data_IF_961168966206
#
_entry.id   IF_961168966206
#
_cell.length_a   1.000
_cell.length_b   1.000
_cell.length_c   1.000
_cell.angle_alpha   90.00
_cell.angle_beta   90.00
_cell.angle_gamma   90.00
#
_symmetry.space_group_name_H-M   'P 1'
#
loop_
_entity.id
_entity.type
_entity.pdbx_description
1 polymer ?
#
# COMPACT_ATOMS: atom_id res chain seq x y z
N UNK A 1 52.12 34.41 -32.83
CA UNK A 1 51.76 33.09 -34.05
C UNK A 1 52.38 31.83 -34.00
N UNK A 2 51.67 30.62 -34.16
CA UNK A 2 50.44 30.75 -34.92
C UNK A 2 49.63 29.75 -33.81
N UNK A 3 48.23 29.64 -34.06
CA UNK A 3 47.49 28.42 -33.10
C UNK A 3 47.46 26.97 -33.66
N UNK A 4 47.75 26.22 -32.30
CA UNK A 4 47.34 24.79 -32.45
C UNK A 4 46.11 24.17 -32.73
N UNK A 5 45.53 23.63 -33.70
CA UNK A 5 44.22 22.96 -34.34
C UNK A 5 43.80 22.07 -33.47
N UNK A 6 42.70 22.53 -33.20
CA UNK A 6 41.96 21.57 -32.46
C UNK A 6 40.72 20.48 -33.85
N UNK A 7 41.47 19.53 -33.62
CA UNK A 7 40.58 18.27 -34.88
C UNK A 7 38.75 18.55 -34.64
N UNK A 8 38.22 18.63 -35.86
CA UNK A 8 36.78 18.09 -35.91
C UNK A 8 37.07 16.66 -36.05
N UNK A 9 36.07 15.90 -35.09
CA UNK A 9 35.60 14.67 -34.93
C UNK A 9 34.21 14.54 -35.94
N UNK A 10 34.09 14.41 -36.89
CA UNK A 10 32.71 14.16 -37.59
C UNK A 10 32.59 12.64 -37.73
N UNK A 11 30.89 12.02 -37.25
CA UNK A 11 30.11 10.94 -37.55
C UNK A 11 29.94 10.46 -36.43
N UNK A 12 28.79 9.11 -35.93
CA UNK A 12 27.42 9.24 -37.30
C UNK A 12 26.41 9.53 -36.01
N UNK A 13 25.13 10.69 -37.26
CA UNK A 13 24.41 10.62 -36.99
C UNK A 13 23.37 8.76 -36.53
N UNK A 14 22.76 8.55 -35.91
CA UNK A 14 21.49 7.65 -36.16
C UNK A 14 21.30 7.09 -34.62
N UNK A 15 19.60 7.72 -34.46
CA UNK A 15 18.81 7.50 -33.99
C UNK A 15 17.96 8.47 -33.95
N UNK A 16 16.48 9.09 -34.93
CA UNK A 16 15.81 9.63 -34.97
C UNK A 16 14.41 9.00 -33.93
N UNK A 17 14.27 8.72 -32.54
CA UNK A 17 13.22 8.49 -31.61
C UNK A 17 12.02 9.63 -32.21
N UNK A 18 11.50 8.91 -33.34
CA UNK A 18 9.96 9.19 -33.80
C UNK A 18 9.25 8.87 -32.11
N UNK A 19 9.12 9.68 -31.90
CA UNK A 19 7.63 9.76 -31.01
C UNK A 19 6.46 10.02 -31.62
N UNK A 20 5.95 8.51 -32.29
CA UNK A 20 4.70 8.22 -32.95
C UNK A 20 3.35 8.82 -32.12
N UNK A 21 3.00 9.85 -31.38
CA UNK A 21 1.67 9.85 -30.73
C UNK A 21 0.95 8.92 -31.48
N UNK A 22 0.43 7.56 -30.37
CA UNK A 22 -0.77 6.87 -30.99
C UNK A 22 -1.64 7.59 -30.76
N UNK A 23 -2.53 8.08 -31.57
CA UNK A 23 -4.09 8.83 -31.84
C UNK A 23 -5.10 7.50 -31.37
N UNK A 24 -5.78 7.99 -30.09
CA UNK A 24 -7.07 7.25 -29.92
C UNK A 24 -7.07 6.18 -28.08
N UNK A 25 -6.08 6.93 -27.31
CA UNK A 25 -6.22 6.77 -25.79
C UNK A 25 -6.50 8.18 -25.65
N UNK A 26 -8.03 8.71 -25.84
CA UNK A 26 -8.23 10.02 -25.03
C UNK A 26 -9.96 9.49 -24.28
N UNK A 27 -9.65 9.50 -23.49
CA UNK A 27 -11.64 9.31 -22.55
C UNK A 27 -11.85 7.90 -22.96
N UNK A 28 -11.70 7.18 -22.29
CA UNK A 28 -12.53 6.00 -22.28
C UNK A 28 -13.67 6.76 -21.03
N UNK A 29 -14.93 7.05 -21.98
CA UNK A 29 -16.15 7.35 -21.78
C UNK A 29 -16.34 6.71 -20.15
N UNK A 30 -16.37 7.17 -19.42
CA UNK A 30 -16.89 7.48 -18.16
C UNK A 30 -19.06 6.86 -18.12
N UNK A 31 -18.91 7.25 -19.06
CA UNK A 31 -20.66 7.20 -19.48
C UNK A 31 -21.03 5.88 -19.65
N UNK A 32 -20.43 5.12 -19.92
CA UNK A 32 -20.61 3.38 -19.87
C UNK A 32 -21.22 2.97 -18.59
N UNK A 33 -20.20 3.18 -17.31
CA UNK A 33 -20.42 2.71 -16.15
C UNK A 33 -21.58 3.18 -15.72
N UNK A 34 -21.61 4.92 -15.56
CA UNK A 34 -22.53 5.26 -15.02
C UNK A 34 -23.89 5.56 -15.78
N UNK A 35 -23.90 5.09 -16.52
CA UNK A 35 -25.41 5.00 -17.77
C UNK A 35 -25.93 3.70 -17.75
N UNK A 36 -24.83 2.48 -17.28
CA UNK A 36 -25.42 0.95 -16.45
C UNK A 36 -25.95 0.77 -15.64
N UNK A 37 -25.43 2.05 -14.58
CA UNK A 37 -25.95 2.16 -13.40
C UNK A 37 -27.61 2.85 -13.21
N UNK A 38 -27.64 3.60 -13.92
CA UNK A 38 -28.71 5.10 -14.22
C UNK A 38 -29.95 4.18 -14.90
N UNK A 39 -29.69 3.43 -16.30
CA UNK A 39 -30.35 2.79 -16.96
C UNK A 39 -30.27 0.97 -16.82
N UNK A 40 -30.83 0.56 -16.14
CA UNK A 40 -31.35 -0.93 -16.41
C UNK A 40 -32.72 -1.50 -17.01
N UNK A 41 -32.89 -0.39 -18.28
CA UNK A 41 -33.57 -0.52 -18.91
C UNK A 41 -33.33 -0.20 -20.89
N UNK A 42 -32.30 0.29 -21.13
CA UNK A 42 -31.81 1.36 -22.49
C UNK A 42 -30.44 0.34 -23.19
N UNK A 43 -30.42 -0.88 -23.65
CA UNK A 43 -29.43 -1.30 -24.22
C UNK A 43 -28.24 -1.27 -23.73
N UNK A 44 -27.48 -2.15 -23.14
CA UNK A 44 -26.25 -3.40 -23.47
C UNK A 44 -24.87 -2.68 -23.55
N UNK A 45 -24.28 -3.05 -22.17
CA UNK A 45 -22.81 -3.25 -22.15
C UNK A 45 -22.78 -4.13 -21.01
N UNK A 46 -23.16 -5.48 -20.83
CA UNK A 46 -23.28 -6.74 -20.50
C UNK A 46 -22.09 -6.97 -19.24
N UNK A 47 -21.08 -5.64 -19.37
CA UNK A 47 -20.52 -5.98 -18.42
C UNK A 47 -20.48 -5.44 -16.86
N UNK A 48 -21.19 -4.18 -17.10
CA UNK A 48 -21.15 -3.62 -15.94
C UNK A 48 -22.46 -4.17 -14.67
N UNK A 49 -23.30 -4.51 -14.88
CA UNK A 49 -24.20 -5.38 -14.18
C UNK A 49 -23.77 -6.41 -13.27
N UNK A 50 -23.35 -7.58 -13.55
CA UNK A 50 -21.69 -8.29 -13.51
C UNK A 50 -20.66 -7.85 -12.04
N UNK A 51 -19.96 -6.36 -12.25
CA UNK A 51 -19.83 -5.95 -10.79
C UNK A 51 -20.16 -5.89 -9.29
N UNK A 52 -21.66 -5.77 -9.69
CA UNK A 52 -22.74 -5.72 -8.62
C UNK A 52 -22.88 -6.46 -7.80
N UNK A 53 -22.92 -7.54 -7.96
CA UNK A 53 -23.07 -8.52 -7.89
C UNK A 53 -22.08 -9.50 -6.66
N UNK A 54 -20.74 -9.04 -7.12
CA UNK A 54 -19.31 -9.12 -6.53
C UNK A 54 -18.77 -7.96 -5.37
N UNK A 55 -19.32 -6.90 -5.65
CA UNK A 55 -18.69 -5.80 -4.77
C UNK A 55 -19.43 -5.23 -3.74
N UNK A 56 -19.05 -4.76 -2.44
CA UNK A 56 -19.23 -4.51 -1.30
C UNK A 56 -20.12 -3.18 -1.44
N UNK A 57 -21.47 -3.04 -0.74
CA UNK A 57 -21.82 -2.04 -0.84
C UNK A 57 -21.23 -0.44 -0.85
N UNK A 58 -20.07 -0.55 -0.04
CA UNK A 58 -18.92 0.85 0.35
C UNK A 58 -18.25 0.90 -1.03
N UNK A 59 -17.82 -0.63 -1.66
CA UNK A 59 -16.85 -0.55 -3.20
C UNK A 59 -17.89 -0.19 -4.27
N UNK A 60 -18.89 -0.45 -4.02
CA UNK A 60 -20.66 0.01 -5.70
C UNK A 60 -20.20 1.58 -4.99
N UNK A 61 -20.33 1.85 -3.85
CA UNK A 61 -20.26 3.36 -3.37
C UNK A 61 -19.16 4.54 -4.24
N UNK A 62 -17.81 3.67 -3.75
CA UNK A 62 -16.58 4.15 -4.29
C UNK A 62 -16.13 4.81 -5.72
N UNK A 63 -17.12 3.47 -6.68
CA UNK A 63 -17.04 3.81 -7.79
C UNK A 63 -18.00 4.26 -8.29
N UNK A 64 -18.40 4.47 -7.64
CA UNK A 64 -19.80 5.93 -8.34
C UNK A 64 -19.62 6.93 -7.57
N UNK A 65 -19.36 7.16 -6.31
CA UNK A 65 -18.10 8.56 -6.36
C UNK A 65 -17.29 9.35 -7.14
N UNK A 66 -16.06 7.80 -7.66
CA UNK A 66 -15.26 8.22 -8.04
C UNK A 66 -15.26 8.94 -9.75
N UNK A 67 -16.83 8.30 -10.10
CA UNK A 67 -16.74 8.82 -11.55
C UNK A 67 -17.66 9.63 -11.76
N UNK A 68 -18.47 10.00 -10.46
CA UNK A 68 -19.31 11.54 -10.48
C UNK A 68 -18.33 12.66 -10.72
N UNK A 69 -19.10 13.32 -11.39
CA UNK A 69 -18.17 14.61 -11.62
C UNK A 69 -16.84 14.82 -11.96
N UNK A 70 -16.07 13.87 -12.39
CA UNK A 70 -14.98 13.43 -12.91
C UNK A 70 -13.55 13.98 -11.89
N UNK A 71 -13.96 14.45 -10.61
CA UNK A 71 -12.68 14.68 -9.86
C UNK A 71 -12.40 13.29 -8.68
N UNK A 72 -11.50 12.81 -8.85
CA UNK A 72 -10.57 12.29 -7.61
C UNK A 72 -11.11 12.80 -6.36
N UNK A 73 -11.80 11.72 -5.52
CA UNK A 73 -12.21 12.23 -3.85
C UNK A 73 -10.66 12.06 -3.35
N UNK A 74 -11.00 12.38 -1.90
CA UNK A 74 -10.04 12.14 -1.09
C UNK A 74 -9.67 10.55 -0.65
N UNK A 75 -8.58 10.12 -1.10
CA UNK A 75 -7.88 8.75 -0.81
C UNK A 75 -7.53 8.95 0.57
N UNK A 76 -7.38 7.60 1.40
CA UNK A 76 -6.63 7.37 2.71
C UNK A 76 -6.28 5.90 2.46
N UNK A 77 -5.28 5.84 2.72
CA UNK A 77 -3.94 4.95 2.68
C UNK A 77 -3.93 4.91 4.77
N UNK A 78 -4.54 3.70 4.96
CA UNK A 78 -4.43 3.48 6.59
C UNK A 78 -2.71 2.35 6.53
N UNK A 79 -2.02 3.28 6.52
CA UNK A 79 -0.44 2.24 6.81
C UNK A 79 -0.56 1.31 8.07
N UNK A 80 -0.57 -0.13 7.51
CA UNK A 80 -0.10 -0.80 8.83
C UNK A 80 1.43 -1.31 8.03
N UNK A 81 2.21 -1.35 10.00
CA UNK A 81 3.44 -1.27 9.91
C UNK A 81 3.99 -2.75 9.23
N UNK A 82 4.95 -2.62 8.57
CA UNK A 82 5.55 -4.07 7.76
C UNK A 82 4.77 -4.55 6.61
N UNK A 83 3.39 -3.93 6.16
CA UNK A 83 2.68 -4.35 4.66
C UNK A 83 2.80 -3.87 3.93
N UNK A 84 3.57 -3.53 3.39
CA UNK A 84 4.47 -3.22 2.03
C UNK A 84 4.20 -1.19 2.12
N UNK A 85 4.03 -1.08 3.03
CA UNK A 85 3.22 0.91 3.02
C UNK A 85 4.46 1.54 2.31
N UNK A 86 5.90 1.58 2.19
CA UNK A 86 6.74 2.46 1.41
C UNK A 86 6.44 1.38 -0.04
N UNK A 87 5.83 0.55 -0.56
CA UNK A 87 5.41 0.70 -1.55
C UNK A 87 4.12 1.45 -2.43
N UNK A 88 3.46 1.17 -1.55
CA UNK A 88 2.13 1.99 -1.30
C UNK A 88 2.56 3.78 -1.44
N UNK A 89 3.20 3.71 -0.75
CA UNK A 89 3.33 5.06 -0.75
C UNK A 89 3.92 5.70 -2.32
N UNK A 90 5.00 4.79 -2.53
CA UNK A 90 5.67 5.18 -3.86
C UNK A 90 4.14 5.32 -4.84
N UNK A 91 3.61 4.11 -5.27
CA UNK A 91 1.98 4.71 -5.72
C UNK A 91 1.53 5.78 -5.37
N UNK A 92 1.06 6.05 -4.51
CA UNK A 92 0.15 7.21 -3.69
C UNK A 92 1.37 8.85 -4.46
N UNK A 93 2.50 8.62 -4.42
CA UNK A 93 3.12 9.61 -4.56
C UNK A 93 2.99 9.84 -6.52
N UNK A 94 3.05 8.82 -7.05
CA UNK A 94 2.83 8.74 -8.36
C UNK A 94 1.70 9.09 -8.67
N UNK A 95 0.59 8.85 -8.42
CA UNK A 95 -0.54 9.25 -9.01
C UNK A 95 -0.68 10.44 -8.36
N UNK A 96 -0.39 11.04 -7.04
CA UNK A 96 -0.99 12.33 -6.73
C UNK A 96 -0.14 13.70 -7.89
N UNK A 97 1.37 13.18 -8.53
CA UNK A 97 2.01 13.91 -8.90
C UNK A 97 0.93 13.70 -10.61
N UNK A 98 0.74 12.50 -10.91
CA UNK A 98 0.20 12.47 -12.19
C UNK A 98 -1.08 13.25 -12.24
N UNK A 99 -1.80 13.41 -11.14
CA UNK A 99 -2.73 14.69 -10.71
C UNK A 99 -3.15 16.23 -10.57
N UNK A 100 -1.62 16.35 -10.43
CA UNK A 100 -1.68 17.49 -9.13
C UNK A 100 -2.14 17.34 -8.19
N UNK A 101 -1.99 16.43 -7.53
CA UNK A 101 -2.88 16.31 -6.11
C UNK A 101 -1.71 16.33 -5.07
N UNK A 102 -1.82 16.79 -4.40
CA UNK A 102 -1.42 17.05 -2.75
C UNK A 102 -1.43 15.36 -1.73
N UNK A 103 -0.27 15.11 -1.86
CA UNK A 103 0.00 13.73 -1.01
C UNK A 103 0.97 13.98 0.29
N UNK A 104 -0.24 13.99 1.32
CA UNK A 104 -0.09 14.24 2.88
C UNK A 104 0.06 13.30 3.71
N UNK A 105 1.07 13.24 4.16
CA UNK A 105 1.53 12.53 5.18
C UNK A 105 1.40 13.31 6.32
N UNK A 106 0.51 12.02 6.98
CA UNK A 106 -0.14 11.92 8.34
C UNK A 106 0.69 11.08 9.32
N UNK A 107 1.68 10.50 9.29
CA UNK A 107 2.47 9.62 10.45
C UNK A 107 3.09 9.60 10.96
N UNK A 108 3.55 11.30 11.26
CA UNK A 108 4.42 11.91 12.16
C UNK A 108 3.52 13.17 12.93
N UNK A 109 2.99 12.58 14.15
CA UNK A 109 2.37 13.25 15.05
C UNK A 109 3.08 14.95 15.11
N UNK A 110 4.08 14.99 15.03
CA UNK A 110 5.00 16.16 14.79
C UNK A 110 5.00 17.23 13.83
N UNK A 111 4.23 16.67 13.03
CA UNK A 111 4.13 17.35 11.25
C UNK A 111 2.77 17.40 10.92
N UNK A 112 1.75 17.43 12.18
CA UNK A 112 0.47 17.65 11.86
C UNK A 112 -0.03 18.50 12.88
N UNK A 113 0.90 19.73 13.70
CA UNK A 113 0.51 20.90 14.01
C UNK A 113 0.06 21.83 13.00
N UNK A 114 -1.17 21.95 12.48
CA UNK A 114 -1.55 22.26 11.50
C UNK A 114 -2.07 22.26 9.99
N UNK A 115 -2.56 20.93 10.28
CA UNK A 115 -2.56 20.04 8.64
C UNK A 115 -4.69 20.19 8.80
N UNK A 116 -4.86 21.34 7.79
CA UNK A 116 -6.40 21.68 7.68
C UNK A 116 -6.49 20.63 6.56
N UNK A 117 -7.73 19.90 6.73
CA UNK A 117 -7.90 19.22 5.44
C UNK A 117 -9.18 19.54 5.23
N UNK A 118 -8.78 20.56 3.82
CA UNK A 118 -9.55 21.26 2.83
C UNK A 118 -10.42 20.31 2.61
N UNK A 119 -11.91 20.39 2.77
CA UNK A 119 -12.95 19.31 2.53
C UNK A 119 -13.00 19.46 0.52
N UNK A 120 -13.19 20.90 0.29
CA UNK A 120 -13.41 21.01 -1.28
C UNK A 120 -12.16 20.66 -1.89
N UNK A 121 -10.93 20.61 -1.83
CA UNK A 121 -9.48 19.87 -2.60
C UNK A 121 -9.24 18.69 -2.35
N UNK A 122 -9.20 17.91 -3.59
CA UNK A 122 -9.14 15.99 -3.29
C UNK A 122 -7.06 16.43 -2.78
N UNK A 123 -7.20 15.16 -1.67
CA UNK A 123 -5.86 15.24 -1.17
C UNK A 123 -5.43 13.44 -1.26
N UNK A 124 -4.49 13.17 -1.30
CA UNK A 124 -4.02 11.90 -0.96
C UNK A 124 -3.17 11.74 0.74
N UNK A 125 -4.19 11.02 1.50
CA UNK A 125 -3.49 10.81 2.47
C UNK A 125 -2.74 9.35 3.05
N UNK A 126 -1.62 9.26 4.05
CA UNK A 126 -1.14 8.25 4.87
C UNK A 126 -1.36 8.87 5.83
N UNK A 127 -1.83 7.34 7.03
CA UNK A 127 -1.90 7.33 7.83
C UNK A 127 -1.53 6.48 8.69
N UNK A 128 -0.97 5.74 10.05
CA UNK A 128 -0.14 4.94 10.34
C UNK A 128 -1.49 4.59 11.54
N UNK A 129 -2.11 3.03 11.06
CA UNK A 129 -3.16 2.76 12.41
C UNK A 129 -3.17 3.14 13.80
N UNK A 130 -2.03 3.69 14.29
CA UNK A 130 -1.64 3.61 15.65
C UNK A 130 -1.99 4.91 15.97
N UNK A 131 -2.50 6.21 14.94
CA UNK A 131 -2.68 7.40 15.40
C UNK A 131 -3.99 7.68 15.17
N UNK A 132 -4.69 7.65 17.07
CA UNK A 132 -5.98 7.72 17.32
C UNK A 132 -6.59 9.03 16.64
N UNK A 133 -5.95 10.25 17.06
CA UNK A 133 -6.27 11.83 16.54
C UNK A 133 -7.54 11.85 15.59
N UNK A 134 -6.09 11.04 14.22
CA UNK A 134 -6.45 11.48 13.03
C UNK A 134 -7.66 10.45 12.29
N UNK A 135 -7.52 9.00 13.05
CA UNK A 135 -8.13 7.60 12.63
C UNK A 135 -9.47 8.86 12.45
N UNK A 136 -10.07 8.67 13.72
CA UNK A 136 -11.89 8.94 14.13
C UNK A 136 -11.96 10.36 12.63
N UNK A 137 -11.32 10.83 12.62
CA UNK A 137 -11.67 12.13 11.71
C UNK A 137 -11.77 11.18 10.37
N UNK A 138 -10.45 10.60 9.38
CA UNK A 138 -10.55 9.65 8.66
C UNK A 138 -11.65 8.70 8.62
N UNK A 139 -12.21 8.00 9.41
CA UNK A 139 -12.98 7.19 9.64
C UNK A 139 -14.53 7.73 9.23
N UNK A 140 -14.85 8.72 10.15
CA UNK A 140 -16.02 9.54 9.80
C UNK A 140 -16.35 9.91 8.62
N UNK A 141 -15.44 10.53 7.88
CA UNK A 141 -15.38 11.08 6.59
C UNK A 141 -15.91 10.31 4.92
N UNK A 142 -16.42 10.61 4.64
CA UNK A 142 -16.89 10.04 2.87
C UNK A 142 -15.97 10.05 2.29
N UNK A 143 -14.57 9.34 2.82
CA UNK A 143 -13.12 9.12 1.67
C UNK A 143 -13.26 7.93 1.48
N UNK A 144 -12.56 7.42 0.37
CA UNK A 144 -12.64 6.54 -0.45
C UNK A 144 -11.13 5.89 0.66
N UNK A 145 -11.06 4.64 1.54
CA UNK A 145 -10.11 4.23 2.58
C UNK A 145 -9.88 2.90 2.11
N UNK A 146 -8.21 2.19 1.89
CA UNK A 146 -7.63 1.50 1.81
C UNK A 146 -6.50 0.88 2.81
N UNK A 147 -6.25 -0.20 3.36
CA UNK A 147 -5.49 -0.84 4.12
C UNK A 147 -4.62 -1.67 2.96
N UNK A 148 -3.28 -2.56 3.47
CA UNK A 148 -2.51 -3.22 3.04
C UNK A 148 -2.29 -4.48 4.33
N UNK A 149 -2.55 -5.74 4.13
CA UNK A 149 -2.32 -6.64 5.22
C UNK A 149 -1.61 -7.57 4.57
N UNK A 150 -0.81 -8.36 5.55
CA UNK A 150 0.21 -9.25 5.28
C UNK A 150 0.16 -10.99 5.92
N UNK A 151 0.55 -11.96 5.29
CA UNK A 151 0.41 -13.05 6.57
C UNK A 151 0.97 -12.66 7.97
N UNK A 152 0.10 -13.12 9.39
CA UNK A 152 0.77 -12.53 10.39
C UNK A 152 2.07 -12.66 10.60
N UNK A 153 2.53 -14.18 10.40
CA UNK A 153 3.89 -14.72 10.17
C UNK A 153 4.84 -13.77 10.02
N UNK A 154 4.53 -13.88 8.77
CA UNK A 154 5.87 -12.99 7.61
C UNK A 154 6.05 -11.58 7.91
N UNK A 155 4.54 -10.64 8.80
CA UNK A 155 4.37 -9.58 8.89
C UNK A 155 5.80 -9.59 10.58
N UNK A 156 5.39 -10.24 11.27
CA UNK A 156 6.07 -10.60 12.61
C UNK A 156 7.38 -10.84 12.27
N UNK A 157 8.02 -11.61 11.70
CA UNK A 157 9.46 -11.94 10.97
C UNK A 157 9.89 -10.55 10.53
N UNK A 158 9.06 -10.19 9.67
CA UNK A 158 9.59 -8.65 9.37
C UNK A 158 9.43 -7.50 10.07
N UNK A 159 8.93 -7.49 11.12
CA UNK A 159 9.18 -6.74 11.88
C UNK A 159 10.22 -7.08 13.00
N UNK A 160 10.42 -7.87 13.14
CA UNK A 160 11.44 -8.69 14.08
C UNK A 160 13.21 -7.99 13.47
N UNK A 161 13.26 -8.83 12.30
CA UNK A 161 14.38 -7.99 11.73
C UNK A 161 14.61 -7.08 11.39
N UNK A 162 13.81 -6.09 11.19
CA UNK A 162 13.44 -4.89 10.70
C UNK A 162 13.97 -4.21 11.96
N UNK A 163 13.88 -4.52 13.37
CA UNK A 163 13.84 -3.51 14.68
C UNK A 163 15.35 -4.24 15.02
N UNK A 164 15.79 -5.55 14.89
CA UNK A 164 17.35 -6.13 14.84
C UNK A 164 17.93 -4.85 14.17
N UNK A 165 17.78 -5.35 12.51
CA UNK A 165 18.73 -4.16 11.67
C UNK A 165 18.50 -2.75 12.32
N UNK A 166 17.74 -1.86 12.68
CA UNK A 166 17.98 -0.91 12.98
C UNK A 166 18.62 -0.08 13.85
N UNK A 167 19.74 0.64 13.74
CA UNK A 167 20.81 1.16 14.86
C UNK A 167 20.70 1.94 15.97
N UNK A 168 19.33 2.49 15.92
CA UNK A 168 18.77 3.98 16.71
C UNK A 168 18.84 2.99 18.37
N UNK A 169 18.83 4.12 19.16
CA UNK A 169 19.47 3.33 20.86
C UNK A 169 17.90 2.49 21.38
N UNK A 170 16.94 3.16 20.91
CA UNK A 170 15.51 2.46 21.01
C UNK A 170 15.21 0.61 20.80
N UNK A 171 15.66 0.56 19.75
CA UNK A 171 16.06 -0.84 19.33
C UNK A 171 17.02 -1.92 19.69
N UNK A 172 17.96 -1.22 20.36
CA UNK A 172 18.77 -2.10 20.61
C UNK A 172 19.13 -3.17 21.44
N UNK A 173 17.87 -3.48 22.42
CA UNK A 173 17.68 -4.31 22.88
C UNK A 173 17.23 -5.57 21.70
N UNK A 174 16.81 -5.49 20.83
CA UNK A 174 16.18 -6.28 19.75
C UNK A 174 17.41 -7.13 19.25
N UNK A 175 18.47 -6.75 18.87
CA UNK A 175 20.18 -7.18 18.85
C UNK A 175 20.27 -8.34 19.83
N UNK A 176 19.93 -8.18 21.29
CA UNK A 176 20.31 -9.32 21.71
C UNK A 176 19.28 -10.27 22.56
N UNK A 177 18.12 -10.09 21.39
CA UNK A 177 16.91 -11.15 21.25
C UNK A 177 16.82 -11.87 20.35
N UNK A 178 16.69 -13.28 20.95
CA UNK A 178 16.26 -14.01 20.15
C UNK A 178 14.74 -14.09 19.26
N UNK A 179 14.58 -14.92 18.34
CA UNK A 179 13.16 -14.45 17.47
C UNK A 179 11.97 -15.48 18.61
N UNK A 180 12.75 -16.34 18.96
CA UNK A 180 11.57 -17.66 19.72
C UNK A 180 11.12 -16.51 20.96
N UNK A 181 11.90 -15.26 21.63
CA UNK A 181 11.69 -14.55 22.75
C UNK A 181 10.72 -14.04 22.12
N UNK A 182 11.28 -12.79 20.89
CA UNK A 182 10.06 -12.33 20.40
C UNK A 182 8.89 -12.78 19.97
N UNK A 183 8.60 -13.75 19.50
CA UNK A 183 7.07 -14.53 19.35
C UNK A 183 6.76 -14.71 20.63
N UNK A 184 7.33 -14.89 21.60
CA UNK A 184 7.08 -15.45 22.98
C UNK A 184 6.15 -14.17 23.64
N UNK A 185 6.58 -13.26 23.45
CA UNK A 185 6.03 -11.96 23.95
C UNK A 185 4.85 -11.34 23.63
N UNK A 186 3.99 -11.51 24.70
CA UNK A 186 2.28 -10.81 24.29
C UNK A 186 2.26 -9.52 23.84
N UNK A 187 2.94 -8.69 24.08
CA UNK A 187 2.82 -7.04 23.30
C UNK A 187 3.52 -7.86 21.55
N UNK A 188 3.92 -8.52 20.71
CA UNK A 188 3.65 -9.00 19.50
C UNK A 188 2.70 -9.64 19.11
N UNK A 189 1.43 -10.41 19.91
CA UNK A 189 0.39 -10.89 19.82
C UNK A 189 -0.49 -10.16 18.98
N UNK A 190 -1.28 -10.68 18.56
CA UNK A 190 -2.60 -10.32 17.72
C UNK A 190 -2.35 -8.39 17.43
N UNK A 191 -1.76 -8.36 16.58
CA UNK A 191 -1.28 -7.13 15.90
C UNK A 191 -2.08 -6.32 15.53
N UNK A 192 -3.07 -6.88 14.43
CA UNK A 192 -4.18 -6.55 13.84
C UNK A 192 -5.30 -5.92 14.56
N UNK A 193 -5.37 -6.97 15.64
CA UNK A 193 -6.52 -6.82 16.61
C UNK A 193 -5.91 -5.83 17.18
N UNK A 194 -5.09 -5.32 17.68
CA UNK A 194 -4.36 -4.59 18.84
C UNK A 194 -4.73 -2.77 17.68
N UNK A 195 -4.31 -3.23 16.29
CA UNK A 195 -4.12 -1.45 15.53
C UNK A 195 -5.75 -1.07 15.23
N UNK A 196 -6.46 -2.11 14.61
CA UNK A 196 -7.72 -1.64 14.37
C UNK A 196 -8.51 -1.48 15.58
N UNK A 197 -8.19 -2.42 17.30
CA UNK A 197 -8.94 -1.93 18.37
C UNK A 197 -9.28 -0.31 19.02
N UNK A 198 -8.05 0.20 18.14
CA UNK A 198 -7.15 1.66 18.69
C UNK A 198 -8.84 2.80 18.22
N UNK A 199 -9.76 2.71 17.71
CA UNK A 199 -10.96 2.77 17.54
C UNK A 199 -11.89 3.60 19.01
N UNK A 200 -12.00 2.70 19.57
CA UNK A 200 -12.64 3.06 21.06
C UNK A 200 -12.24 2.84 22.25
N UNK A 201 -10.91 3.71 22.49
CA UNK A 201 -11.13 4.51 23.43
C UNK A 201 -9.40 5.18 23.21
N UNK A 202 -9.76 6.86 23.43
CA UNK A 202 -8.43 7.81 24.10
C UNK A 202 -8.03 6.99 25.25
N UNK A 203 -8.05 6.44 25.83
CA UNK A 203 -7.58 5.86 27.37
C UNK A 203 -7.38 4.42 27.64
N UNK A 204 -7.72 3.93 26.36
CA UNK A 204 -7.06 2.19 26.79
C UNK A 204 -5.44 2.09 26.25
N UNK A 205 -5.11 2.73 25.34
CA UNK A 205 -3.54 2.74 24.99
C UNK A 205 -2.58 3.23 26.04
N UNK A 206 -2.61 3.87 26.30
CA UNK A 206 -2.13 4.14 28.38
C UNK A 206 -1.82 2.87 28.97
N UNK A 207 -3.46 2.01 28.91
CA UNK A 207 -3.35 1.10 29.69
C UNK A 207 -2.98 -0.56 29.14
N UNK A 208 -3.57 -0.51 27.70
CA UNK A 208 -2.76 -1.73 26.91
C UNK A 208 -1.33 -2.01 27.65
N UNK A 209 -0.53 -1.24 27.48
CA UNK A 209 1.10 -1.34 27.90
C UNK A 209 0.98 -1.80 29.10
N UNK A 210 0.19 -1.92 30.51
CA UNK A 210 0.49 -2.28 31.74
C UNK A 210 -0.48 -3.17 31.72
N UNK A 211 -1.54 -3.58 31.07
CA UNK A 211 -2.39 -4.74 31.22
C UNK A 211 -2.92 -5.90 30.48
N UNK A 212 -1.85 -6.70 30.76
CA UNK A 212 -0.99 -7.86 29.99
C UNK A 212 -3.11 -8.31 28.86
N UNK A 213 -2.55 -8.53 27.85
CA UNK A 213 -3.69 -9.52 26.86
C UNK A 213 -5.08 -9.59 27.33
N UNK A 214 -5.54 -9.26 28.45
CA UNK A 214 -7.44 -9.78 29.07
C UNK A 214 -8.50 -8.09 28.04
N UNK A 215 -8.00 -7.29 28.17
CA UNK A 215 -9.20 -6.15 27.89
C UNK A 215 -8.97 -5.87 26.03
N UNK A 216 -9.23 -6.73 25.15
CA UNK A 216 -9.25 -6.37 24.10
C UNK A 216 -11.09 -6.15 24.32
N UNK A 217 -11.48 -4.71 24.05
CA UNK A 217 -12.70 -4.81 23.80
C UNK A 217 -13.34 -4.42 22.64
N UNK A 218 -12.70 -4.92 21.53
CA UNK A 218 -12.59 -5.19 20.04
C UNK A 218 -13.05 -6.76 19.92
N UNK A 219 -13.45 -7.39 19.53
CA UNK A 219 -13.17 -8.75 18.91
C UNK A 219 -13.00 -8.33 17.99
N UNK A 220 -12.30 -10.12 16.99
CA UNK A 220 -11.99 -10.25 15.76
C UNK A 220 -12.95 -9.96 14.80
N UNK A 221 -13.83 -10.16 15.30
CA UNK A 221 -15.82 -9.94 14.37
C UNK A 221 -15.79 -8.23 14.26
N UNK A 222 -15.68 -7.57 14.76
CA UNK A 222 -15.93 -6.10 15.26
C UNK A 222 -14.76 -5.69 14.00
N UNK A 223 -13.62 -6.29 13.91
CA UNK A 223 -12.44 -5.41 12.99
C UNK A 223 -12.86 -6.07 11.54
N UNK A 224 -13.24 -7.32 11.41
CA UNK A 224 -13.99 -7.82 10.45
C UNK A 224 -15.41 -6.80 9.87
N UNK A 225 -16.03 -6.22 10.27
CA UNK A 225 -17.23 -5.81 10.47
C UNK A 225 -16.91 -4.11 10.02
N UNK A 226 -15.76 -3.56 10.43
CA UNK A 226 -15.20 -2.82 10.22
C UNK A 226 -14.47 -2.66 8.55
N UNK A 227 -13.11 -3.20 8.50
CA UNK A 227 -13.04 -3.58 7.68
C UNK A 227 -14.16 -3.69 6.37
N UNK A 228 -14.72 -4.64 6.09
CA UNK A 228 -15.91 -4.99 5.20
C UNK A 228 -16.93 -3.66 5.06
N UNK A 229 -17.03 -2.78 5.82
CA UNK A 229 -18.08 -1.63 5.82
C UNK A 229 -16.95 -0.34 5.72
N UNK A 230 -16.02 -0.15 6.03
CA UNK A 230 -15.32 1.22 5.97
C UNK A 230 -14.23 0.81 4.86
N UNK A 231 -13.21 0.29 4.23
CA UNK A 231 -12.72 0.26 3.42
C UNK A 231 -12.69 -0.45 2.10
N UNK A 232 -12.96 0.38 0.67
CA UNK A 232 -13.12 -0.14 -0.27
C UNK A 232 -12.03 -1.16 -0.97
N UNK A 233 -10.92 -1.03 -0.57
CA UNK A 233 -10.13 -2.25 -0.39
C UNK A 233 -9.29 -2.93 0.78
N UNK A 234 -9.01 -4.15 0.86
CA UNK A 234 -8.55 -4.63 1.61
C UNK A 234 -7.23 -5.83 1.20
N UNK A 235 -6.88 -4.94 0.85
CA UNK A 235 -5.41 -5.34 -0.27
C UNK A 235 -4.52 -6.24 0.91
N UNK A 236 -3.58 -7.62 -0.30
CA UNK A 236 -2.74 -8.48 0.46
C UNK A 236 -1.41 -8.28 -0.05
N UNK A 237 0.06 -8.36 0.83
CA UNK A 237 1.45 -7.61 0.39
C UNK A 237 1.64 -9.37 -0.61
N UNK A 238 1.19 -10.23 -0.03
CA UNK A 238 1.78 -11.17 -0.99
C UNK A 238 1.33 -11.28 -2.57
N UNK A 239 0.12 -10.12 -2.64
CA UNK A 239 -0.12 -10.01 -4.32
C UNK A 239 -0.72 -8.78 -4.58
N UNK A 240 0.55 -8.18 -4.28
CA UNK A 240 0.77 -6.72 -4.45
C UNK A 240 0.66 -6.28 -5.37
N UNK A 241 0.93 -6.56 -6.62
CA UNK A 241 0.31 -6.43 -8.23
C UNK A 241 -1.34 -6.05 -8.26
N UNK A 242 -2.09 -7.28 -7.86
CA UNK A 242 -3.34 -7.19 -8.06
C UNK A 242 -3.91 -6.24 -6.53
N UNK A 243 -3.08 -6.02 -5.65
CA UNK A 243 -3.33 -4.84 -4.56
C UNK A 243 -3.54 -3.22 -5.31
N UNK A 244 -2.20 -3.03 -6.02
CA UNK A 244 -2.36 -1.95 -6.78
C UNK A 244 -3.48 -1.53 -7.95
N UNK A 245 -3.92 -2.73 -8.77
CA UNK A 245 -4.46 -2.85 -9.58
C UNK A 245 -5.64 -2.77 -9.05
N UNK A 246 -6.51 -3.02 -8.06
CA UNK A 246 -8.01 -2.76 -7.45
C UNK A 246 -7.41 -1.76 -6.72
N UNK A 247 -6.65 -0.69 -6.54
CA UNK A 247 -6.38 0.65 -5.85
C UNK A 247 -6.63 1.39 -7.07
N UNK A 248 -5.99 1.38 -7.90
CA UNK A 248 -5.93 2.05 -9.59
C UNK A 248 -7.60 2.31 -9.66
N UNK A 249 -7.36 0.87 -10.07
CA UNK A 249 -8.95 0.21 -10.70
C UNK A 249 -10.81 1.02 -10.23
N UNK A 250 -10.34 0.79 -8.76
CA UNK A 250 -12.00 1.24 -7.47
C UNK A 250 -12.11 2.72 -7.21
N UNK A 251 -10.75 3.21 -7.40
CA UNK A 251 -10.14 4.89 -6.70
C UNK A 251 -10.33 5.81 -8.14
N UNK A 252 -10.53 5.16 -9.30
CA UNK A 252 -10.35 5.97 -10.77
C UNK A 252 -8.94 6.63 -10.94
N UNK A 253 -7.68 5.67 -10.19
CA UNK A 253 -6.43 6.80 -11.13
C UNK A 253 -6.11 5.93 -12.26
N UNK A 254 -4.97 6.31 -12.99
CA UNK A 254 -4.96 5.92 -14.31
C UNK A 254 -3.29 6.51 -14.79
N UNK A 255 -2.48 6.81 -13.70
CA UNK A 255 -1.12 6.02 -13.81
C UNK A 255 -0.85 4.93 -14.47
N UNK A 256 -0.28 4.99 -15.49
CA UNK A 256 -0.03 3.53 -16.19
C UNK A 256 1.64 3.32 -16.10
N UNK A 257 2.54 3.95 -15.06
CA UNK A 257 3.77 3.63 -14.43
C UNK A 257 3.46 2.31 -13.29
N UNK A 258 4.88 1.61 -13.86
CA UNK A 258 4.47 1.04 -13.02
C UNK A 258 4.95 0.95 -11.33
N UNK A 259 4.63 0.45 -10.60
CA UNK A 259 5.26 0.62 -8.74
C UNK A 259 6.72 -0.21 -8.66
N UNK A 260 7.51 0.53 -8.72
CA UNK A 260 8.52 -0.91 -8.40
C UNK A 260 8.90 -0.94 -6.68
N UNK A 261 8.41 -2.45 -6.24
CA UNK A 261 8.32 -2.94 -4.86
C UNK A 261 9.67 -2.35 -4.38
N UNK A 262 9.26 -1.01 -3.38
CA UNK A 262 10.75 -0.82 -2.47
C UNK A 262 10.70 -1.43 -1.40
N UNK A 263 12.14 -2.06 -1.13
CA UNK A 263 11.84 -2.87 0.46
C UNK A 263 11.76 -4.25 -0.02
N UNK A 264 12.18 -5.25 -1.14
CA UNK A 264 12.60 -6.16 -0.82
C UNK A 264 13.90 -6.92 -0.47
N UNK A 265 13.75 -6.74 0.89
CA UNK A 265 14.90 -7.06 1.51
C UNK A 265 14.82 -9.02 1.04
N UNK A 266 16.14 -8.69 0.39
CA UNK A 266 16.15 -10.49 -0.28
C UNK A 266 16.89 -11.67 0.58
N UNK A 267 17.53 -10.65 1.62
CA UNK A 267 18.43 -11.49 2.66
C UNK A 267 17.76 -11.69 4.03
N UNK A 268 16.67 -11.19 4.05
CA UNK A 268 15.23 -11.59 5.23
C UNK A 268 14.90 -13.28 5.42
N UNK A 269 15.38 -13.83 6.32
CA UNK A 269 14.95 -15.22 6.53
C UNK A 269 13.53 -15.27 6.29
N UNK A 270 12.83 -16.57 5.28
CA UNK A 270 11.28 -17.16 5.36
C UNK A 270 11.33 -17.53 6.44
N UNK A 271 9.89 -17.66 7.18
CA UNK A 271 9.00 -18.40 8.14
C UNK A 271 10.13 -20.21 8.40
N UNK A 272 9.29 -20.38 7.40
CA UNK A 272 10.29 -22.07 6.98
C UNK A 272 11.45 -22.04 7.26
N UNK A 273 12.28 -21.26 6.81
CA UNK A 273 14.28 -21.15 7.72
C UNK A 273 14.36 -20.79 8.65
N UNK A 274 13.82 -20.43 9.59
CA UNK A 274 14.48 -19.82 10.63
C UNK A 274 13.44 -20.24 11.96
N UNK A 275 12.44 -20.95 11.72
CA UNK A 275 11.14 -21.52 12.36
C UNK A 275 10.92 -22.77 12.50
N UNK A 276 10.78 -24.14 13.58
CA UNK A 276 10.14 -24.92 14.36
C UNK A 276 9.10 -24.98 13.53
N UNK A 277 8.34 -26.69 13.56
CA UNK A 277 6.92 -26.38 13.39
C UNK A 277 6.23 -26.14 14.49
N UNK A 278 7.14 -26.47 15.60
CA UNK A 278 6.47 -26.09 16.44
C UNK A 278 6.50 -24.56 17.41
N UNK A 279 7.13 -23.97 16.79
CA UNK A 279 7.64 -22.52 17.00
C UNK A 279 6.18 -21.95 16.91
N UNK A 280 5.69 -22.54 14.98
CA UNK A 280 4.80 -21.87 14.22
C UNK A 280 3.73 -21.95 14.64
N UNK A 281 3.50 -23.54 15.36
CA UNK A 281 2.14 -23.70 16.00
C UNK A 281 1.90 -22.63 17.35
N UNK A 282 3.09 -22.35 18.03
CA UNK A 282 2.82 -21.47 19.42
C UNK A 282 2.20 -20.25 18.83
N UNK A 283 3.15 -19.82 17.72
CA UNK A 283 2.99 -18.55 17.44
C UNK A 283 1.47 -18.39 16.79
N UNK A 284 1.04 -19.36 15.90
CA UNK A 284 -0.54 -19.39 15.34
C UNK A 284 -1.38 -19.13 16.47
N UNK A 285 -1.29 -20.17 17.73
CA UNK A 285 -2.00 -19.89 19.00
C UNK A 285 -2.02 -18.73 19.57
N UNK A 286 -1.13 -17.90 19.88
CA UNK A 286 -0.97 -16.47 20.10
C UNK A 286 -1.52 -15.93 19.46
N UNK A 287 -1.71 -15.45 17.96
CA UNK A 287 -2.21 -14.89 17.00
C UNK A 287 -3.27 -15.10 16.65
N UNK A 288 -4.17 -16.09 17.05
CA UNK A 288 -5.34 -16.69 16.67
C UNK A 288 -6.68 -15.56 15.47
N UNK A 289 -6.46 -14.23 16.42
CA UNK A 289 -7.37 -13.48 15.80
C UNK A 289 -6.88 -12.52 14.67
N UNK A 290 -5.10 -12.39 14.71
CA UNK A 290 -4.99 -11.60 13.76
C UNK A 290 -4.99 -12.75 12.21
N UNK A 291 -4.53 -14.21 12.45
CA UNK A 291 -5.09 -14.93 11.78
C UNK A 291 -6.51 -14.86 10.72
N UNK A 292 -7.29 -15.14 12.06
CA UNK A 292 -8.77 -14.99 11.66
C UNK A 292 -8.65 -14.03 10.51
N UNK A 293 -8.41 -12.69 11.33
CA UNK A 293 -8.76 -11.28 10.84
C UNK A 293 -8.00 -11.41 8.80
N UNK A 294 -7.15 -11.82 9.01
CA UNK A 294 -6.13 -12.17 7.58
C UNK A 294 -6.70 -13.74 6.28
N UNK A 295 -7.07 -14.41 7.41
CA UNK A 295 -7.63 -15.09 6.40
C UNK A 295 -9.32 -14.40 5.79
N UNK A 296 -10.26 -14.21 6.07
CA UNK A 296 -10.63 -13.11 6.33
C UNK A 296 -11.04 -11.87 5.13
N UNK A 297 -10.17 -11.19 5.44
CA UNK A 297 -9.63 -10.00 4.91
C UNK A 297 -9.20 -10.89 3.26
N UNK A 298 -8.48 -11.38 3.11
CA UNK A 298 -8.04 -12.01 1.93
C UNK A 298 -9.13 -12.96 0.83
N UNK A 299 -10.15 -13.50 2.05
CA UNK A 299 -11.51 -13.94 1.03
C UNK A 299 -12.46 -12.73 0.39
N UNK A 300 -12.14 -11.27 1.28
CA UNK A 300 -12.89 -10.16 0.59
C UNK A 300 -11.56 -9.60 -0.08
N UNK A 301 -10.94 -9.70 -0.38
CA UNK A 301 -9.76 -9.14 -1.46
C UNK A 301 -9.94 -10.45 -2.58
N UNK A 302 -10.21 -11.54 -2.47
CA UNK A 302 -10.66 -12.63 -3.40
C UNK A 302 -11.66 -12.55 -4.13
N UNK A 303 -12.70 -11.97 -3.62
CA UNK A 303 -14.30 -11.35 -4.23
C UNK A 303 -14.05 -10.39 -4.92
N UNK A 304 -13.19 -9.01 -4.68
CA UNK A 304 -12.66 -7.90 -5.44
C UNK A 304 -11.73 -8.44 -6.63
N UNK A 305 -11.02 -9.46 -6.55
CA UNK A 305 -10.19 -9.57 -7.69
C UNK A 305 -10.87 -10.59 -8.49
N UNK A 306 -11.81 -11.11 -8.46
CA UNK A 306 -12.92 -12.22 -8.71
C UNK A 306 -13.96 -10.98 -10.15
N UNK A 307 -14.10 -9.93 -9.04
CA UNK A 307 -14.78 -8.84 -10.03
C UNK A 307 -14.27 -8.31 -11.03
N UNK A 308 -12.86 -7.84 -10.66
CA UNK A 308 -11.97 -6.68 -11.60
C UNK A 308 -11.34 -7.87 -12.86
N UNK A 309 -10.84 -9.22 -12.30
CA UNK A 309 -10.56 -10.01 -13.73
C UNK A 309 -11.17 -10.26 -14.73
N UNK A 310 -12.12 -9.82 -14.73
CA UNK A 310 -13.53 -9.25 -16.16
C UNK A 310 -12.69 -8.07 -16.79
N UNK A 311 -12.12 -7.19 -16.47
CA UNK A 311 -11.83 -5.77 -16.88
C UNK A 311 -10.42 -6.17 -17.69
N UNK A 312 -10.20 -6.06 -19.31
CA UNK A 312 -8.76 -6.00 -19.66
C UNK A 312 -7.97 -4.95 -18.75
N UNK A 313 -8.71 -3.56 -18.73
CA UNK A 313 -7.43 -2.95 -18.13
C UNK A 313 -6.89 -3.29 -16.51
N UNK A 314 -7.43 -3.75 -15.82
CA UNK A 314 -6.91 -4.37 -14.87
C UNK A 314 -6.08 -5.53 -14.99
N UNK A 315 -6.68 -6.50 -15.74
CA UNK A 315 -5.83 -7.80 -16.25
C UNK A 315 -4.45 -7.38 -16.78
N UNK A 316 -4.37 -6.38 -17.87
CA UNK A 316 -2.68 -5.40 -18.60
C UNK A 316 -2.10 -5.07 -17.56
N UNK A 317 -2.58 -4.46 -16.34
CA UNK A 317 -2.05 -3.56 -15.67
C UNK A 317 -1.11 -4.48 -14.82
N UNK A 318 -2.10 -5.75 -13.96
CA UNK A 318 -1.42 -7.04 -13.22
C UNK A 318 -0.26 -7.49 -13.63
N UNK A 319 -0.34 -7.69 -15.19
CA UNK A 319 0.53 -8.72 -15.84
C UNK A 319 1.83 -7.77 -15.80
N UNK A 320 1.83 -6.31 -16.65
CA UNK A 320 2.44 -5.54 -16.18
C UNK A 320 3.48 -5.19 -14.94
N UNK A 321 2.27 -5.19 -14.35
CA UNK A 321 3.70 -4.74 -12.70
C UNK A 321 3.99 -6.42 -12.32
N UNK A 322 3.68 -7.19 -12.36
CA UNK A 322 4.33 -8.20 -12.42
C UNK A 322 5.84 -9.08 -13.33
N UNK A 323 5.36 -8.47 -14.20
CA UNK A 323 6.77 -8.35 -15.40
C UNK A 323 8.17 -7.57 -14.94
N UNK A 324 7.88 -6.80 -13.85
CA UNK A 324 7.98 -5.43 -13.17
C UNK A 324 9.14 -5.48 -12.31
N UNK A 325 8.03 -6.85 -11.14
CA UNK A 325 8.67 -7.30 -9.94
C UNK A 325 9.59 -7.85 -10.55
N UNK A 326 9.17 -8.79 -11.42
CA UNK A 326 10.03 -10.30 -11.57
C UNK A 326 11.57 -9.57 -11.99
N UNK A 327 11.50 -8.64 -12.73
CA UNK A 327 12.77 -8.02 -13.16
C UNK A 327 13.55 -7.22 -12.64
N UNK A 328 12.49 -6.70 -11.34
CA UNK A 328 13.31 -6.08 -10.47
C UNK A 328 14.27 -6.74 -9.37
N UNK A 329 13.32 -7.88 -9.05
CA UNK A 329 14.29 -9.34 -8.45
C UNK A 329 15.43 -9.42 -8.74
N UNK A 330 15.40 -9.41 -10.00
CA UNK A 330 16.42 -10.20 -11.15
C UNK A 330 18.00 -9.48 -10.88
N UNK A 331 17.81 -8.15 -10.85
CA UNK A 331 18.63 -6.79 -11.12
C UNK A 331 19.39 -6.63 -9.48
N UNK A 332 19.33 -7.45 -9.15
CA UNK A 332 20.60 -6.51 -8.05
C UNK A 332 21.17 -5.68 -7.76
N UNK A 333 21.30 -5.20 -8.85
CA UNK A 333 22.02 -3.75 -9.43
C UNK A 333 20.80 -2.64 -9.47
N UNK A 334 21.38 -1.69 -8.68
CA UNK A 334 20.92 -0.69 -8.29
C UNK A 334 20.17 -0.02 -9.93
N UNK A 335 19.12 -0.10 -10.47
CA UNK A 335 18.60 0.61 -11.39
C UNK A 335 18.33 2.19 -10.94
N UNK A 336 19.40 3.05 -11.79
CA UNK A 336 19.32 4.56 -11.07
C UNK A 336 18.10 4.73 -12.17
N UNK A 337 17.08 5.02 -11.64
CA UNK A 337 15.91 5.68 -12.09
C UNK A 337 16.71 7.32 -12.67
N UNK A 338 16.80 7.05 -14.36
CA UNK A 338 17.11 8.72 -14.36
C UNK A 338 15.93 9.05 -14.16
N UNK A 339 16.04 10.45 -13.60
CA UNK A 339 15.01 11.48 -13.67
C UNK A 339 15.50 12.50 -13.10
N UNK A 340 15.65 13.65 -14.21
CA UNK A 340 15.53 15.17 -13.62
C UNK A 340 16.72 15.60 -12.86
N UNK A 341 16.91 16.36 -14.07
CA UNK A 341 17.99 17.61 -12.82
C UNK A 341 17.68 17.76 -11.87
N UNK A 342 17.69 17.98 -10.74
CA UNK A 342 17.45 19.01 -9.45
C UNK A 342 18.35 19.24 -9.01
N UNK A 343 19.04 20.31 -8.98
CA UNK A 343 20.26 21.43 -8.46
C UNK A 343 19.63 21.57 -6.46
N UNK A 344 20.48 20.74 -6.13
CA UNK A 344 19.62 21.30 -4.61
C UNK A 344 19.59 20.27 -3.29
N UNK A 345 21.27 20.56 -2.58
CA UNK A 345 20.77 19.96 -1.05
C UNK A 345 21.08 18.45 -0.97
N UNK A 346 22.07 18.20 -0.91
CA UNK A 346 22.68 16.69 0.04
C UNK A 346 22.37 16.42 1.25
N UNK A 347 21.08 16.14 1.91
CA UNK A 347 21.21 15.11 2.98
C UNK A 347 21.77 13.78 3.14
N UNK A 348 22.88 13.51 3.72
CA UNK A 348 23.22 11.70 3.52
C UNK A 348 22.02 11.08 3.90
N UNK A 349 21.87 9.84 2.78
CA UNK A 349 21.28 8.75 3.40
C UNK A 349 22.43 7.54 3.12
N UNK A 350 23.85 7.98 3.79
CA UNK A 350 24.67 6.47 3.65
C UNK A 350 24.04 4.78 3.85
N UNK A 351 24.29 4.47 2.74
CA UNK A 351 23.85 2.83 2.57
C UNK A 351 25.53 2.49 3.25
N UNK A 352 25.26 1.62 4.29
CA UNK A 352 26.44 0.83 5.24
C UNK A 352 26.38 -0.17 3.70
N UNK A 353 27.81 0.04 3.17
CA UNK A 353 28.34 -1.48 2.95
C UNK A 353 28.71 -2.17 3.87
N UNK A 354 28.40 -3.83 4.18
CA UNK A 354 29.39 -4.43 5.28
C UNK A 354 30.56 -4.72 4.87
N UNK A 355 31.64 -4.59 4.88
CA UNK A 355 33.18 -5.05 4.98
C UNK A 355 32.88 -6.13 5.40
N UNK A 356 33.72 -7.46 4.87
CA UNK A 356 34.56 -8.50 5.07
C UNK A 356 34.82 -8.46 7.12
N UNK A 357 34.69 -9.70 7.56
CA UNK A 357 35.59 -10.00 8.70
C UNK A 357 35.62 -11.93 8.43
#
# INVERSE_FOLDING_TARGET
MPPSRKAAVRLPLFLLYISVPLPGVSQYKVESVLTALKGSEVQGNANSTHLAEYLTPVQLQAIQESYKDGHIKHVVFFHLTKAGGTTVDGLLKQEADHHGIPLINIRFFNQVQGVTIDKGRPAFYTTEVWHQKWRQKFLRAGYLKFTVIRDPLERALSWFYFRKADPRPKYQHYKKMSLQRFLRDSSNHNFYLRAFQIRWSADVALSARKIGSELYRVSPNDVLAMLEREFVVVGVLERMAETMGAVRRLFGLNSTQPVYSQNMHSGRPKAKEVMSLHDIKVFRRHNRADIAIYQRATELFNTTIKALAQEAAFVSYVRTQRAVDELGCAGGGKVAVVGGLSTGENRAGGCMTFGEI
#
